data_IF_586191699663
#
_entry.id   IF_586191699663
#
_cell.length_a   1.000
_cell.length_b   1.000
_cell.length_c   1.000
_cell.angle_alpha   90.00
_cell.angle_beta   90.00
_cell.angle_gamma   90.00
#
_symmetry.space_group_name_H-M   'P 1'
#
loop_
_entity.id
_entity.type
_entity.pdbx_description
1 polymer ?
#
# COMPACT_ATOMS: atom_id res chain seq x y z
N UNK A 1 14.68 -5.26 1.71
CA UNK A 1 14.38 -4.09 2.86
C UNK A 1 15.55 -3.44 2.53
N UNK A 2 17.09 -4.02 2.91
CA UNK A 2 18.06 -2.76 2.59
C UNK A 2 18.00 -1.82 1.12
N UNK A 3 17.65 -2.81 0.04
CA UNK A 3 17.53 -2.61 -1.06
C UNK A 3 16.96 -1.88 -1.35
N UNK A 4 15.30 -1.58 -0.90
CA UNK A 4 14.21 -0.86 -1.10
C UNK A 4 14.38 0.29 -0.53
N UNK A 5 15.19 0.24 0.47
CA UNK A 5 15.86 1.76 1.40
C UNK A 5 16.85 2.87 0.38
N UNK A 6 17.47 1.70 0.04
CA UNK A 6 18.67 2.35 -0.93
C UNK A 6 17.81 3.27 -2.57
N UNK A 7 16.93 2.61 -2.64
CA UNK A 7 15.73 2.93 -4.00
C UNK A 7 15.45 4.04 -3.65
N UNK A 8 14.83 4.19 -2.17
CA UNK A 8 13.78 5.14 -1.52
C UNK A 8 14.59 6.27 -1.53
N UNK A 9 16.22 6.33 -0.78
CA UNK A 9 17.32 7.39 -0.84
C UNK A 9 17.13 8.04 -2.59
N UNK A 10 16.88 8.12 -3.55
CA UNK A 10 17.29 8.34 -4.45
C UNK A 10 16.26 9.02 -5.05
N UNK A 11 14.81 8.88 -5.12
CA UNK A 11 13.87 9.86 -5.04
C UNK A 11 12.97 9.44 -4.24
N UNK A 12 13.50 10.27 -2.92
CA UNK A 12 11.75 10.40 -1.46
C UNK A 12 10.49 10.95 -1.86
N UNK A 13 10.54 12.06 -3.01
CA UNK A 13 9.33 12.56 -2.87
C UNK A 13 8.52 12.09 -3.87
N UNK A 14 8.40 12.06 -4.92
CA UNK A 14 8.46 10.94 -6.14
C UNK A 14 7.99 9.63 -6.40
N UNK A 15 8.89 9.18 -5.54
CA UNK A 15 9.09 7.69 -6.29
C UNK A 15 9.97 7.82 -7.45
N UNK A 16 9.90 6.83 -8.16
CA UNK A 16 10.46 6.17 -9.66
C UNK A 16 9.65 6.02 -10.77
N UNK A 17 8.22 5.83 -10.20
CA UNK A 17 7.09 5.65 -10.77
C UNK A 17 7.22 3.74 -11.10
N UNK A 18 5.59 3.43 -11.37
CA UNK A 18 5.29 1.77 -11.29
C UNK A 18 6.17 1.04 -12.00
N UNK A 19 6.47 1.71 -13.52
CA UNK A 19 6.72 1.12 -14.78
C UNK A 19 8.27 0.84 -14.90
N UNK A 20 9.23 1.07 -13.91
CA UNK A 20 10.50 1.15 -13.64
C UNK A 20 11.26 0.27 -12.40
N UNK A 21 9.66 -0.44 -11.52
CA UNK A 21 10.33 -0.93 -10.28
C UNK A 21 11.60 -1.89 -10.28
N UNK A 22 11.62 -3.14 -11.76
CA UNK A 22 11.78 -4.60 -11.88
C UNK A 22 13.86 -3.74 -11.71
N UNK A 23 13.42 -2.91 -12.99
CA UNK A 23 14.99 -2.13 -13.33
C UNK A 23 15.88 -1.42 -11.94
N UNK A 24 15.24 -0.99 -11.63
CA UNK A 24 15.41 -0.30 -9.65
C UNK A 24 16.14 -0.70 -9.31
N UNK A 25 15.37 -2.30 -9.29
CA UNK A 25 15.64 -3.33 -8.22
C UNK A 25 16.97 -4.41 -8.57
N UNK A 26 16.96 -4.24 -9.58
CA UNK A 26 18.25 -4.73 -10.11
C UNK A 26 19.43 -3.93 -10.57
N UNK A 27 19.54 -2.86 -10.46
CA UNK A 27 20.11 -1.70 -10.13
C UNK A 27 20.54 -1.43 -9.05
N UNK A 28 19.58 -1.51 -8.04
CA UNK A 28 20.01 -1.07 -6.04
C UNK A 28 20.98 -2.94 -5.85
N UNK A 29 20.55 -3.72 -6.26
CA UNK A 29 21.21 -5.21 -6.10
C UNK A 29 22.72 -4.85 -6.17
N UNK A 30 22.89 -4.15 -7.71
CA UNK A 30 24.65 -4.34 -8.17
C UNK A 30 25.29 -3.26 -7.29
N UNK A 31 24.50 -1.82 -7.33
CA UNK A 31 24.98 -0.80 -6.45
C UNK A 31 25.31 -0.88 -4.81
N UNK A 32 24.48 -1.67 -4.43
CA UNK A 32 24.77 -2.21 -3.12
C UNK A 32 25.92 -3.79 -2.74
N UNK A 33 26.34 -3.52 -3.86
CA UNK A 33 27.25 -5.15 -3.60
C UNK A 33 26.83 -6.07 -3.16
N UNK A 34 25.29 -6.52 -3.68
CA UNK A 34 24.68 -7.84 -2.88
C UNK A 34 25.53 -9.05 -3.55
N UNK A 35 25.89 -10.17 -2.48
CA UNK A 35 25.94 -11.17 -2.58
C UNK A 35 24.88 -12.28 -3.13
N UNK A 36 23.91 -11.41 -3.00
CA UNK A 36 22.93 -12.52 -3.93
C UNK A 36 22.39 -12.79 -5.25
N UNK A 37 22.79 -14.04 -5.82
CA UNK A 37 22.68 -14.65 -7.17
C UNK A 37 21.41 -13.77 -7.58
N UNK A 38 21.26 -13.77 -8.83
CA UNK A 38 19.77 -12.70 -9.67
C UNK A 38 19.01 -13.91 -9.14
N UNK A 39 18.68 -15.04 -8.86
CA UNK A 39 17.51 -15.60 -8.59
C UNK A 39 16.82 -15.63 -7.21
N UNK A 40 17.85 -14.48 -5.98
CA UNK A 40 17.25 -14.48 -5.00
C UNK A 40 17.02 -13.28 -4.75
N UNK A 41 17.19 -12.17 -5.84
CA UNK A 41 17.03 -10.96 -5.54
C UNK A 41 15.72 -10.36 -5.61
N UNK A 42 14.88 -10.38 -4.72
CA UNK A 42 13.31 -10.39 -5.28
C UNK A 42 12.97 -9.02 -4.60
N UNK A 43 11.59 -8.45 -4.80
CA UNK A 43 10.75 -7.06 -4.15
C UNK A 43 10.64 -7.08 -2.95
N UNK A 44 10.93 -6.12 -2.80
CA UNK A 44 9.93 -6.44 -0.92
C UNK A 44 8.38 -6.00 -1.08
N UNK A 45 8.39 -7.59 0.01
CA UNK A 45 6.82 -7.32 0.12
C UNK A 45 6.13 -6.84 1.03
N UNK A 46 5.86 -5.36 0.29
CA UNK A 46 5.86 -4.50 1.85
C UNK A 46 4.96 -3.51 0.53
N UNK A 47 3.40 -3.38 1.16
CA UNK A 47 2.91 -2.14 0.03
C UNK A 47 3.32 -1.17 0.40
N UNK A 48 3.30 -1.16 1.69
CA UNK A 48 4.30 0.97 1.87
C UNK A 48 5.34 0.78 1.69
N UNK A 49 6.36 0.24 1.43
CA UNK A 49 7.31 0.31 0.80
C UNK A 49 7.63 0.17 -0.85
N UNK A 50 6.80 -0.36 -1.66
CA UNK A 50 6.50 -0.69 -2.89
C UNK A 50 5.63 0.80 -3.66
N UNK A 51 4.52 1.08 -2.29
CA UNK A 51 4.11 2.67 -2.69
C UNK A 51 5.22 3.65 -2.45
N UNK A 52 6.23 3.64 -1.59
CA UNK A 52 7.11 4.65 -1.12
C UNK A 52 8.11 4.57 -2.29
N UNK A 53 8.56 3.59 -3.31
CA UNK A 53 9.43 3.64 -4.37
C UNK A 53 9.02 3.94 -5.52
N UNK A 54 7.03 3.92 -5.40
CA UNK A 54 6.53 4.12 -7.05
C UNK A 54 6.06 5.66 -6.46
N UNK A 55 5.79 5.94 -5.78
CA UNK A 55 5.01 7.36 -5.77
C UNK A 55 5.86 8.28 -4.86
N UNK A 56 6.96 8.03 -3.57
CA UNK A 56 7.63 8.59 -3.13
C UNK A 56 6.27 8.85 -2.10
N UNK A 57 7.20 10.06 -0.96
CA UNK A 57 6.01 10.40 0.68
C UNK A 57 4.88 10.43 0.35
N UNK A 58 5.04 12.07 -0.77
CA UNK A 58 3.36 12.13 -1.36
C UNK A 58 2.41 10.84 -1.52
N UNK A 59 2.91 10.19 -2.43
CA UNK A 59 1.72 8.96 -2.61
C UNK A 59 1.76 8.15 -1.93
N UNK A 60 2.54 8.04 -0.90
CA UNK A 60 2.23 7.27 0.40
C UNK A 60 1.26 7.65 1.32
N UNK A 61 1.93 9.28 1.46
CA UNK A 61 0.71 9.58 2.51
C UNK A 61 -0.70 9.67 1.79
N UNK A 62 -0.83 10.06 0.72
CA UNK A 62 -2.14 9.99 -0.24
C UNK A 62 -2.73 8.74 0.02
N UNK A 63 -2.09 7.60 -0.18
CA UNK A 63 -2.30 6.73 0.06
C UNK A 63 -3.26 6.19 1.71
N UNK A 64 -1.90 6.55 2.60
CA UNK A 64 -2.31 6.52 4.52
C UNK A 64 -3.95 6.92 4.01
N UNK A 65 -3.85 8.24 3.74
CA UNK A 65 -5.29 8.97 3.26
C UNK A 65 -6.49 8.22 3.21
N UNK A 66 -6.61 7.55 2.19
CA UNK A 66 -7.74 6.87 1.11
C UNK A 66 -8.03 5.54 2.53
N UNK A 67 -6.55 4.94 3.29
CA UNK A 67 -6.71 4.01 4.49
C UNK A 67 -7.87 4.55 5.28
N UNK A 68 -7.25 5.68 6.29
CA UNK A 68 -7.63 6.51 7.56
C UNK A 68 -9.21 6.97 7.13
N UNK A 69 -9.37 7.90 5.99
CA UNK A 69 -10.20 9.13 5.48
C UNK A 69 -11.84 8.29 5.78
N UNK A 70 -12.19 6.98 5.51
CA UNK A 70 -13.33 6.68 5.53
C UNK A 70 -13.70 6.53 7.02
N UNK A 71 -13.11 5.87 8.04
CA UNK A 71 -12.73 5.54 9.26
C UNK A 71 -13.45 6.52 10.10
N UNK A 72 -13.48 7.68 10.00
CA UNK A 72 -13.68 9.24 10.37
C UNK A 72 -15.18 9.46 9.94
N UNK A 73 -15.37 9.18 8.63
CA UNK A 73 -16.46 10.06 8.54
C UNK A 73 -17.73 8.66 8.69
N UNK A 74 -17.31 7.41 8.28
CA UNK A 74 -18.47 6.26 9.01
C UNK A 74 -19.31 6.33 9.68
N UNK A 75 -20.68 6.15 9.61
CA UNK A 75 -21.44 6.30 10.67
C UNK A 75 -21.33 5.25 12.11
N UNK A 76 -22.08 5.26 12.80
CA UNK A 76 -21.57 5.09 14.52
C UNK A 76 -21.63 3.30 14.06
N UNK A 77 -22.93 2.90 13.17
CA UNK A 77 -23.69 1.74 13.48
C UNK A 77 -22.79 0.48 13.01
N UNK A 78 -21.78 0.68 11.83
CA UNK A 78 -20.89 -0.29 11.46
C UNK A 78 -19.75 0.28 11.58
N UNK A 79 -19.19 1.00 12.33
CA UNK A 79 -18.06 1.61 12.64
C UNK A 79 -16.68 0.63 13.21
N UNK A 80 -17.42 -0.01 14.02
CA UNK A 80 -16.45 -0.99 14.79
C UNK A 80 -15.96 -1.86 13.48
N UNK A 81 -17.12 -2.79 12.93
CA UNK A 81 -16.86 -3.95 11.97
C UNK A 81 -15.66 -3.18 10.71
N UNK A 82 -16.30 -2.14 10.33
CA UNK A 82 -15.29 -1.06 9.51
C UNK A 82 -13.97 -1.13 10.22
N UNK A 83 -13.57 -0.77 10.85
CA UNK A 83 -12.34 -0.75 11.72
C UNK A 83 -11.32 -1.97 11.77
N UNK A 84 -12.18 -2.74 11.95
CA UNK A 84 -11.67 -3.98 12.30
C UNK A 84 -11.22 -5.16 10.81
N UNK A 85 -12.40 -4.45 10.10
CA UNK A 85 -12.26 -4.55 8.45
C UNK A 85 -10.74 -4.08 8.06
N UNK A 86 -10.73 -2.73 8.37
CA UNK A 86 -9.62 -1.82 7.19
C UNK A 86 -8.08 -2.42 8.41
N UNK A 87 -8.44 -2.42 9.88
CA UNK A 87 -6.70 -2.67 10.46
C UNK A 87 -6.26 -4.60 10.08
N UNK A 88 -7.30 -5.53 9.57
CA UNK A 88 -7.00 -6.10 8.85
C UNK A 88 -6.00 -6.82 7.62
N UNK A 89 -7.28 -5.13 6.80
CA UNK A 89 -6.42 -5.72 5.67
C UNK A 89 -5.11 -4.01 5.51
N UNK A 90 -4.80 -3.55 6.74
CA UNK A 90 -3.72 -2.55 6.68
C UNK A 90 -2.65 -3.43 6.97
N UNK A 91 -2.94 -4.46 8.48
CA UNK A 91 -1.71 -5.20 8.65
C UNK A 91 -1.84 -6.12 7.24
N UNK A 92 -2.08 -6.73 6.36
CA UNK A 92 -1.82 -7.80 5.69
C UNK A 92 -0.85 -6.87 5.02
N UNK A 93 -0.92 -5.90 4.53
CA UNK A 93 0.35 -5.02 3.70
C UNK A 93 1.50 -4.43 3.92
N UNK A 94 1.55 -5.23 5.59
CA UNK A 94 2.85 -5.04 6.14
C UNK A 94 3.79 -6.15 5.58
N UNK A 95 3.18 -7.27 4.79
CA UNK A 95 3.64 -8.46 5.02
C UNK A 95 3.78 -8.83 3.52
N UNK A 96 2.83 -8.35 2.71
CA UNK A 96 2.11 -8.88 1.44
C UNK A 96 1.72 -7.32 0.64
N UNK A 97 2.20 -7.26 -0.66
CA UNK A 97 1.54 -6.46 -1.48
C UNK A 97 0.00 -6.52 -2.27
N UNK A 98 -0.72 -6.31 -0.95
CA UNK A 98 -1.97 -7.09 -0.82
C UNK A 98 -3.10 -6.33 -2.17
N UNK A 99 -2.86 -5.08 -2.36
CA UNK A 99 -3.64 -4.53 -3.71
C UNK A 99 -2.93 -4.51 -4.57
N UNK A 100 -1.96 -5.29 -5.06
CA UNK A 100 -1.35 -5.61 -6.53
C UNK A 100 -1.61 -7.30 -6.97
N UNK A 101 -2.40 -8.20 -5.69
CA UNK A 101 -3.33 -8.99 -5.98
C UNK A 101 -4.35 -9.39 -6.79
N UNK A 102 -4.57 -9.28 -7.36
CA UNK A 102 -6.23 -9.80 -8.13
C UNK A 102 -7.36 -10.08 -6.51
N UNK A 103 -6.68 -11.22 -5.62
CA UNK A 103 -7.70 -11.39 -4.54
C UNK A 103 -7.99 -10.37 -3.39
N UNK A 104 -6.91 -9.72 -2.99
CA UNK A 104 -6.56 -8.70 -2.01
C UNK A 104 -7.44 -7.31 -2.81
N UNK A 105 -7.14 -6.80 -3.84
CA UNK A 105 -8.16 -5.37 -4.11
C UNK A 105 -9.53 -5.91 -4.56
N UNK A 106 -9.81 -7.02 -4.85
CA UNK A 106 -11.07 -7.18 -5.10
C UNK A 106 -11.85 -7.17 -3.63
N UNK A 107 -11.20 -8.36 -2.58
CA UNK A 107 -11.73 -8.14 -1.25
C UNK A 107 -12.20 -6.52 -0.58
N UNK A 108 -10.80 -5.91 -0.68
CA UNK A 108 -10.71 -4.51 -0.88
C UNK A 108 -12.35 -3.98 -1.36
N UNK A 109 -12.17 -3.61 -2.53
CA UNK A 109 -12.94 -2.69 -3.21
C UNK A 109 -14.50 -3.27 -2.62
N UNK A 110 -14.57 -4.88 -3.05
CA UNK A 110 -15.98 -5.48 -2.56
C UNK A 110 -16.60 -4.79 -0.92
N UNK A 111 -15.22 -4.61 -0.23
CA UNK A 111 -15.68 -4.25 1.64
C UNK A 111 -16.10 -3.05 1.89
N UNK A 112 -15.26 -2.23 1.15
CA UNK A 112 -15.31 -0.90 1.08
C UNK A 112 -16.41 -0.03 0.60
N UNK A 113 -16.92 -0.84 -0.55
CA UNK A 113 -18.23 -0.27 -1.67
C UNK A 113 -19.42 -1.54 -0.79
N UNK A 114 -19.69 -2.25 0.20
CA UNK A 114 -20.61 -2.60 0.67
C UNK A 114 -21.01 -1.90 2.09
N UNK A 115 -19.79 -1.61 3.04
CA UNK A 115 -19.79 -0.84 3.91
C UNK A 115 -20.68 0.81 3.35
N UNK A 116 -19.76 1.14 2.65
CA UNK A 116 -20.37 2.64 2.08
C UNK A 116 -21.89 2.88 1.81
N UNK A 117 -22.52 1.86 0.77
CA UNK A 117 -23.94 1.43 0.92
C UNK A 117 -24.66 1.20 1.75
N UNK A 118 -24.24 0.45 3.05
CA UNK A 118 -24.69 0.41 4.39
C UNK A 118 -24.99 1.29 5.38
N UNK A 119 -23.54 2.63 5.40
CA UNK A 119 -24.17 3.13 5.83
C UNK A 119 -25.33 4.10 6.12
N UNK A 120 -25.92 4.42 6.72
CA UNK A 120 -27.32 5.43 6.63
C UNK A 120 -26.72 6.42 6.06
N UNK A 121 -27.48 7.21 4.94
CA UNK A 121 -27.44 8.44 4.51
C UNK A 121 -28.38 8.99 5.48
N UNK A 122 -27.17 10.30 5.76
CA UNK A 122 -27.44 11.40 7.03
C UNK A 122 -28.59 11.97 6.17
N UNK A 123 -30.01 11.45 6.81
CA UNK A 123 -31.31 12.50 5.91
C UNK A 123 -30.77 13.86 6.76
N UNK A 124 -30.78 14.99 5.72
CA UNK A 124 -30.19 16.48 6.09
C UNK A 124 -31.75 16.87 6.44
N UNK A 125 -32.26 16.76 7.56
CA UNK A 125 -32.29 17.75 8.35
C UNK A 125 -32.12 19.13 8.33
#
# INVERSE_FOLDING_TARGET
LKTALHIIKEKPLFGIGTGNIVKAYEKAYVETNSKLEKRFQRRTHNQYLSFMICFGIIGLLYFIFTLVYPIVYFPNEFKSLYIVFILIIALSMLTEDTLETQVGVTLYAFFNTLFLFLAPTKKKR
#
